data_IF_216035573532
#
_entry.id   IF_216035573532
#
_cell.length_a   1.000
_cell.length_b   1.000
_cell.length_c   1.000
_cell.angle_alpha   90.00
_cell.angle_beta   90.00
_cell.angle_gamma   90.00
#
_symmetry.space_group_name_H-M   'P 1'
#
loop_
_entity.id
_entity.type
_entity.pdbx_description
1 polymer ?
#
# COMPACT_ATOMS: atom_id res chain seq x y z
N UNK A 1 -53.42 -16.02 -32.78
CA UNK A 1 -53.00 -15.86 -31.85
C UNK A 1 -51.40 -16.19 -31.37
N UNK A 2 -50.82 -15.08 -31.20
CA UNK A 2 -49.60 -15.13 -30.98
C UNK A 2 -49.56 -13.78 -29.84
N UNK A 3 -48.78 -14.50 -28.70
CA UNK A 3 -48.53 -13.42 -27.18
C UNK A 3 -48.71 -15.08 -26.49
N UNK A 4 -47.54 -15.55 -25.91
CA UNK A 4 -46.12 -14.59 -24.99
C UNK A 4 -45.21 -14.62 -25.18
N UNK A 5 -44.12 -14.90 -25.55
CA UNK A 5 -42.71 -15.30 -25.63
C UNK A 5 -41.78 -13.97 -25.64
N UNK A 6 -41.65 -12.96 -25.18
CA UNK A 6 -41.18 -11.70 -25.15
C UNK A 6 -40.05 -11.04 -23.82
N UNK A 7 -41.65 -12.06 -22.69
CA UNK A 7 -41.27 -10.90 -21.87
C UNK A 7 -40.02 -12.12 -20.45
N UNK A 8 -39.69 -12.85 -21.08
CA UNK A 8 -38.85 -13.57 -20.07
C UNK A 8 -37.29 -13.75 -20.41
N UNK A 9 -36.81 -12.50 -21.46
CA UNK A 9 -35.50 -12.63 -21.44
C UNK A 9 -34.92 -10.95 -21.17
N UNK A 10 -35.51 -10.44 -20.01
CA UNK A 10 -35.20 -9.50 -19.84
C UNK A 10 -34.51 -9.14 -18.34
N UNK A 11 -35.24 -10.68 -17.84
CA UNK A 11 -34.97 -10.70 -16.83
C UNK A 11 -33.44 -10.90 -15.68
N UNK A 12 -32.29 -11.63 -17.15
CA UNK A 12 -30.97 -12.14 -17.45
C UNK A 12 -29.48 -11.22 -16.91
N UNK A 13 -30.32 -9.85 -17.13
CA UNK A 13 -28.80 -8.37 -17.22
C UNK A 13 -29.05 -7.72 -16.10
N UNK A 14 -29.81 -8.09 -14.92
CA UNK A 14 -28.62 -7.18 -13.60
C UNK A 14 -27.26 -7.83 -13.80
N UNK A 15 -26.86 -6.92 -13.98
CA UNK A 15 -25.64 -6.59 -13.86
C UNK A 15 -25.32 -6.81 -12.02
N UNK A 16 -24.62 -8.30 -11.94
CA UNK A 16 -24.12 -8.80 -10.42
C UNK A 16 -22.76 -7.81 -10.26
N UNK A 17 -23.22 -6.70 -9.46
CA UNK A 17 -22.63 -5.97 -9.09
C UNK A 17 -21.67 -6.38 -8.28
N UNK A 18 -20.44 -6.60 -8.65
CA UNK A 18 -19.77 -7.58 -7.41
C UNK A 18 -19.10 -6.52 -6.26
N UNK A 19 -19.42 -6.71 -5.56
CA UNK A 19 -18.75 -5.76 -4.17
C UNK A 19 -17.33 -5.57 -4.60
N UNK A 20 -16.78 -4.37 -4.87
CA UNK A 20 -15.61 -3.63 -5.17
C UNK A 20 -14.29 -4.65 -4.31
N UNK A 21 -13.54 -5.30 -4.81
CA UNK A 21 -12.24 -5.81 -4.14
C UNK A 21 -11.87 -5.58 -3.47
N UNK A 22 -11.58 -5.78 -1.93
CA UNK A 22 -10.46 -5.44 -1.01
C UNK A 22 -9.39 -5.11 -1.48
N UNK A 23 -7.92 -4.44 -1.37
CA UNK A 23 -6.76 -4.37 -1.80
C UNK A 23 -5.91 -4.27 -0.65
N UNK A 24 -4.58 -4.99 -0.49
CA UNK A 24 -3.51 -5.26 -0.06
C UNK A 24 -2.61 -5.02 -0.73
N UNK A 25 -1.52 -4.24 -0.40
CA UNK A 25 -0.22 -3.72 -0.81
C UNK A 25 0.76 -3.98 -0.03
N UNK A 26 1.62 -4.86 0.17
CA UNK A 26 2.57 -5.52 0.59
C UNK A 26 3.83 -4.66 0.06
N UNK A 27 4.47 -3.77 0.39
CA UNK A 27 5.59 -3.49 -0.29
C UNK A 27 7.01 -3.84 1.17
N UNK A 28 8.04 -4.35 0.58
CA UNK A 28 9.62 -4.88 1.31
C UNK A 28 10.35 -3.69 0.81
N UNK A 29 10.95 -3.49 2.31
CA UNK A 29 12.31 -2.29 1.88
C UNK A 29 13.68 -2.94 1.66
N UNK A 30 14.24 -2.56 0.90
CA UNK A 30 15.64 -3.47 0.58
C UNK A 30 15.73 -4.50 0.44
N UNK A 31 14.82 -5.04 -0.20
CA UNK A 31 14.75 -6.31 -0.34
C UNK A 31 15.00 -7.25 -1.77
N UNK A 32 16.34 -7.79 -2.10
CA UNK A 32 17.16 -8.47 -3.21
C UNK A 32 15.78 -8.92 -3.83
N UNK A 33 16.22 -9.55 -4.86
CA UNK A 33 15.14 -10.12 -6.19
C UNK A 33 16.19 -11.74 -5.37
N UNK A 34 16.60 -11.80 -5.02
CA UNK A 34 17.36 -13.35 -4.63
C UNK A 34 17.12 -13.71 -2.99
N UNK A 35 16.33 -12.35 -2.27
CA UNK A 35 16.16 -12.59 -1.07
C UNK A 35 15.20 -13.63 -0.56
N UNK A 36 14.37 -14.16 -1.87
CA UNK A 36 13.24 -15.21 -1.48
C UNK A 36 13.49 -16.33 -1.63
N UNK A 37 12.56 -17.53 -1.04
CA UNK A 37 12.66 -18.96 -1.54
C UNK A 37 12.39 -19.38 -2.53
N UNK A 38 11.57 -18.17 -3.42
CA UNK A 38 10.83 -19.06 -4.72
C UNK A 38 11.90 -18.19 -5.84
N UNK A 39 12.53 -17.28 -5.17
CA UNK A 39 13.92 -16.84 -6.11
C UNK A 39 14.94 -17.88 -6.03
N UNK A 40 15.00 -18.51 -5.34
CA UNK A 40 15.95 -19.67 -4.92
C UNK A 40 17.12 -19.74 -4.00
N UNK A 41 16.86 -18.88 -2.82
CA UNK A 41 17.63 -18.62 -1.98
C UNK A 41 16.98 -19.66 -1.26
N UNK A 42 18.23 -20.62 -0.63
CA UNK A 42 18.03 -21.51 0.13
C UNK A 42 19.18 -21.39 1.94
N UNK A 43 19.33 -20.02 2.24
CA UNK A 43 19.46 -19.75 3.19
C UNK A 43 18.76 -18.76 4.23
N UNK A 44 17.34 -18.18 3.52
CA UNK A 44 16.40 -17.33 4.23
C UNK A 44 15.09 -17.92 3.60
N UNK A 45 14.20 -18.24 4.50
CA UNK A 45 12.73 -18.75 4.70
C UNK A 45 12.04 -17.64 4.60
N UNK A 46 10.86 -18.26 3.11
CA UNK A 46 9.80 -16.75 3.16
C UNK A 46 8.57 -17.64 3.00
N UNK A 47 8.07 -18.49 3.49
CA UNK A 47 6.76 -19.44 3.16
C UNK A 47 5.51 -19.05 2.81
N UNK A 48 5.24 -17.66 3.29
CA UNK A 48 4.15 -17.22 3.02
C UNK A 48 4.28 -16.24 1.62
N UNK A 49 5.70 -15.56 1.40
CA UNK A 49 5.88 -14.67 0.31
C UNK A 49 5.85 -15.92 -1.10
N UNK A 50 6.52 -16.97 -0.51
CA UNK A 50 6.49 -17.89 -2.13
C UNK A 50 5.28 -18.36 -1.99
N UNK A 51 4.50 -18.83 -0.91
CA UNK A 51 2.96 -18.99 -1.21
C UNK A 51 2.12 -18.19 -2.14
N UNK A 52 2.11 -16.75 -1.94
CA UNK A 52 1.39 -15.69 -2.63
C UNK A 52 1.98 -15.88 -4.12
N UNK A 53 3.44 -16.10 -4.24
CA UNK A 53 4.08 -16.32 -5.82
C UNK A 53 3.15 -17.25 -6.38
N UNK A 54 2.81 -18.49 -5.80
CA UNK A 54 2.50 -19.80 -6.14
C UNK A 54 1.16 -19.74 -6.16
N UNK A 55 0.42 -19.12 -5.49
CA UNK A 55 -1.08 -18.91 -5.59
C UNK A 55 -1.53 -17.90 -6.55
N UNK A 56 -0.55 -16.97 -7.21
CA UNK A 56 -0.85 -15.66 -7.76
C UNK A 56 -0.15 -15.37 -8.89
N UNK A 57 0.35 -14.39 -9.37
CA UNK A 57 0.92 -14.04 -10.55
C UNK A 57 2.16 -13.29 -10.31
N UNK A 58 2.93 -13.97 -10.56
CA UNK A 58 4.35 -13.47 -10.72
C UNK A 58 5.28 -12.88 -11.89
N UNK A 59 5.36 -11.47 -11.75
CA UNK A 59 5.91 -10.73 -12.57
C UNK A 59 7.34 -10.83 -12.29
N UNK A 60 8.03 -11.43 -13.54
CA UNK A 60 9.27 -12.12 -13.76
C UNK A 60 10.43 -10.61 -14.53
N UNK A 61 9.68 -9.47 -14.84
CA UNK A 61 10.48 -8.24 -15.25
C UNK A 61 9.76 -7.05 -14.82
N UNK A 62 9.25 -7.21 -13.60
CA UNK A 62 8.89 -5.82 -12.62
C UNK A 62 10.01 -5.28 -11.87
N UNK A 63 10.44 -3.89 -12.41
CA UNK A 63 11.56 -3.10 -11.62
C UNK A 63 11.19 -2.37 -10.93
N UNK A 64 11.65 -2.10 -9.76
CA UNK A 64 11.97 -0.81 -8.79
C UNK A 64 12.76 0.30 -9.42
N UNK A 65 12.58 1.29 -9.20
CA UNK A 65 13.43 2.72 -9.04
C UNK A 65 14.80 2.21 -8.50
N UNK A 66 16.05 2.80 -8.26
CA UNK A 66 17.06 2.51 -7.81
C UNK A 66 17.48 2.54 -6.41
N UNK A 67 16.21 3.11 -5.84
CA UNK A 67 16.40 3.78 -4.51
C UNK A 67 14.56 3.67 -3.92
N UNK A 68 14.56 3.84 -2.36
CA UNK A 68 13.23 3.83 -1.81
C UNK A 68 11.83 5.07 -2.41
N UNK A 69 12.38 6.15 -2.08
CA UNK A 69 11.54 7.56 -2.18
C UNK A 69 10.83 7.20 -3.67
N UNK A 70 11.77 7.09 -4.50
CA UNK A 70 11.35 7.04 -6.35
C UNK A 70 10.46 6.09 -6.51
N UNK A 71 10.92 5.03 -5.98
CA UNK A 71 10.39 3.79 -5.87
C UNK A 71 8.50 3.69 -5.26
N UNK A 72 8.66 4.35 -4.06
CA UNK A 72 7.45 4.76 -3.73
C UNK A 72 6.78 5.67 -4.33
N UNK A 73 6.69 6.94 -4.62
CA UNK A 73 6.47 7.82 -6.13
C UNK A 73 5.87 6.93 -6.72
N UNK A 74 6.82 5.88 -7.64
CA UNK A 74 5.94 5.15 -9.13
C UNK A 74 5.01 4.79 -8.16
N UNK A 75 4.78 3.76 -7.60
CA UNK A 75 3.95 2.82 -7.05
C UNK A 75 2.84 3.73 -6.19
N UNK A 76 2.77 4.66 -5.60
CA UNK A 76 1.70 5.71 -5.41
C UNK A 76 1.14 6.38 -6.14
N UNK A 77 1.80 7.09 -7.47
CA UNK A 77 1.57 7.49 -8.48
C UNK A 77 0.90 6.54 -9.84
N UNK A 78 1.57 5.49 -10.12
CA UNK A 78 1.24 4.72 -11.21
C UNK A 78 2.07 5.83 -12.20
N UNK A 79 2.82 6.69 -11.95
CA UNK A 79 3.78 7.12 -12.97
C UNK A 79 5.29 6.81 -12.90
N UNK A 80 6.13 7.13 -14.50
CA UNK A 80 7.58 6.80 -13.84
C UNK A 80 8.23 7.88 -13.07
N UNK A 81 8.94 7.57 -11.91
CA UNK A 81 9.39 8.36 -10.67
C UNK A 81 10.45 9.76 -11.27
N UNK A 82 10.86 10.06 -12.33
CA UNK A 82 11.52 11.21 -12.34
C UNK A 82 10.24 12.07 -12.94
N UNK A 83 9.29 11.45 -13.89
CA UNK A 83 7.78 12.62 -13.79
C UNK A 83 7.36 13.03 -12.72
N UNK A 84 7.32 12.52 -11.44
CA UNK A 84 7.11 12.88 -10.16
C UNK A 84 7.80 14.01 -9.18
N UNK A 85 9.14 14.21 -9.92
CA UNK A 85 10.39 15.09 -9.50
C UNK A 85 11.06 14.71 -8.70
N UNK A 86 10.78 13.02 -7.75
CA UNK A 86 11.60 12.28 -6.98
C UNK A 86 12.31 11.69 -7.79
N UNK A 87 14.09 11.83 -7.58
CA UNK A 87 14.86 11.27 -8.14
C UNK A 87 16.06 11.13 -7.08
N UNK A 88 15.76 11.15 -5.40
CA UNK A 88 16.43 10.64 -4.66
C UNK A 88 15.97 11.03 -3.28
N UNK A 89 16.34 10.13 -2.21
CA UNK A 89 16.20 9.70 -0.53
C UNK A 89 16.49 11.14 0.34
N UNK A 90 16.94 12.21 0.03
CA UNK A 90 17.04 13.34 0.87
C UNK A 90 17.29 14.58 0.12
N UNK A 91 17.32 15.78 1.02
CA UNK A 91 17.77 16.93 0.53
C UNK A 91 16.37 17.84 -1.00
N UNK A 92 15.09 17.20 -0.66
CA UNK A 92 14.33 18.04 -1.20
C UNK A 92 13.77 16.63 -2.46
N UNK A 93 14.99 15.62 -2.48
CA UNK A 93 14.11 14.82 -3.82
C UNK A 93 13.69 13.65 -3.47
N UNK A 94 13.68 13.55 -2.42
CA UNK A 94 12.34 12.30 -1.35
C UNK A 94 10.65 13.47 -1.35
N UNK A 95 10.03 14.49 -2.03
CA UNK A 95 9.11 15.01 -1.33
C UNK A 95 8.45 14.49 -2.66
N UNK A 96 7.13 14.10 -2.50
CA UNK A 96 6.26 14.14 -3.90
C UNK A 96 5.48 15.38 -4.15
N UNK A 97 5.32 15.70 -4.80
CA UNK A 97 4.73 17.32 -5.65
C UNK A 97 3.50 17.28 -5.17
N UNK A 98 2.51 17.82 -4.56
CA UNK A 98 1.15 18.52 -4.45
C UNK A 98 0.08 17.77 -5.25
N UNK A 99 0.50 18.26 -6.76
CA UNK A 99 0.00 18.18 -7.81
C UNK A 99 -0.24 16.76 -8.21
N UNK A 100 0.60 15.83 -7.68
CA UNK A 100 0.58 14.51 -8.13
C UNK A 100 -0.34 13.98 -7.25
N UNK A 101 -1.38 12.98 -8.09
CA UNK A 101 -2.27 12.24 -7.53
C UNK A 101 -1.86 10.62 -7.07
N UNK A 102 -2.10 10.59 -5.94
CA UNK A 102 -1.84 8.67 -5.35
C UNK A 102 -2.87 7.82 -5.50
N UNK A 103 -2.57 6.83 -5.51
CA UNK A 103 -3.69 5.79 -5.34
C UNK A 103 -4.77 5.94 -4.53
N UNK A 104 -4.13 5.90 -2.93
CA UNK A 104 -5.10 6.73 -2.11
C UNK A 104 -6.11 7.46 -2.28
N UNK A 105 -5.76 8.46 -2.71
CA UNK A 105 -6.65 9.51 -3.27
C UNK A 105 -7.56 9.36 -4.11
N UNK A 106 -7.25 8.34 -5.29
CA UNK A 106 -8.34 7.74 -6.27
C UNK A 106 -8.83 6.48 -5.20
N UNK A 107 -8.60 5.99 -4.53
CA UNK A 107 -9.23 4.78 -4.04
C UNK A 107 -10.50 5.43 -2.97
N UNK A 108 -9.88 6.71 -2.37
CA UNK A 108 -10.99 7.47 -1.60
C UNK A 108 -11.91 8.09 -2.30
N UNK A 109 -12.04 8.47 -3.33
CA UNK A 109 -13.04 8.95 -4.45
C UNK A 109 -13.64 7.44 -4.81
N UNK A 110 -13.18 6.34 -4.62
CA UNK A 110 -14.13 5.45 -5.42
C UNK A 110 -14.85 4.89 -3.45
N UNK A 111 -15.13 5.45 -2.57
CA UNK A 111 -15.55 5.10 -1.43
C UNK A 111 -15.11 3.98 -1.16
N UNK A 112 -13.32 3.93 -1.06
CA UNK A 112 -12.96 2.89 0.08
C UNK A 112 -11.98 3.49 0.99
N UNK A 113 -11.81 2.84 2.03
CA UNK A 113 -11.29 3.40 3.19
C UNK A 113 -9.84 2.84 3.02
N UNK A 114 -9.12 3.87 3.83
CA UNK A 114 -7.57 3.74 3.16
C UNK A 114 -7.08 3.59 4.28
N UNK A 115 -5.38 2.45 4.38
CA UNK A 115 -4.90 2.87 5.74
C UNK A 115 -3.31 2.51 5.11
N UNK A 116 -1.91 3.08 5.81
CA UNK A 116 -0.25 2.97 5.55
C UNK A 116 -0.33 2.89 6.50
N UNK A 117 0.28 1.34 6.98
CA UNK A 117 0.79 1.04 7.84
C UNK A 117 2.66 0.38 8.07
N UNK A 118 3.61 1.74 8.11
CA UNK A 118 4.72 1.42 7.88
C UNK A 118 5.31 2.65 7.69
N UNK A 119 6.38 2.63 6.88
CA UNK A 119 7.24 3.87 5.96
C UNK A 119 6.53 4.89 5.13
N UNK A 120 6.66 6.00 5.31
CA UNK A 120 6.18 6.59 4.24
C UNK A 120 7.13 7.34 2.80
N UNK A 121 8.24 7.81 3.34
CA UNK A 121 9.46 8.70 2.54
C UNK A 121 9.10 9.64 1.20
N UNK A 122 7.69 10.14 1.06
CA UNK A 122 7.34 10.70 0.38
C UNK A 122 7.19 12.30 0.81
N UNK A 123 7.79 12.30 1.64
CA UNK A 123 7.51 13.96 2.11
C UNK A 123 6.80 13.98 3.74
N UNK A 124 7.40 14.83 4.63
CA UNK A 124 7.26 14.56 5.86
C UNK A 124 6.36 15.97 6.63
N UNK A 125 6.15 17.25 5.63
CA UNK A 125 5.85 18.57 6.39
C UNK A 125 4.28 18.35 5.83
N UNK A 126 3.37 19.34 7.08
CA UNK A 126 1.96 19.02 6.72
C UNK A 126 1.68 19.28 4.90
N UNK A 127 1.16 18.74 4.51
CA UNK A 127 0.50 19.02 3.27
C UNK A 127 1.38 17.93 2.29
N UNK A 128 2.12 17.09 2.93
CA UNK A 128 2.69 16.05 2.01
C UNK A 128 2.54 14.50 3.18
N UNK A 129 2.20 14.53 3.98
CA UNK A 129 1.90 13.49 4.99
C UNK A 129 0.97 12.24 4.43
N UNK A 130 0.78 11.20 4.75
CA UNK A 130 -0.28 10.24 4.69
C UNK A 130 -1.47 10.57 4.24
N UNK A 131 -2.07 11.83 5.67
CA UNK A 131 -3.60 11.92 5.67
C UNK A 131 -3.96 13.03 4.91
N UNK A 132 -2.83 13.76 4.34
CA UNK A 132 -3.18 14.58 3.34
C UNK A 132 -3.01 14.08 1.72
N UNK A 133 -2.68 12.62 1.86
CA UNK A 133 -2.12 12.18 0.42
C UNK A 133 -3.21 10.68 0.59
N UNK A 134 -4.57 10.91 0.87
CA UNK A 134 -5.65 9.80 0.72
C UNK A 134 -5.87 8.89 1.61
N UNK A 135 -4.90 8.85 2.73
CA UNK A 135 -4.93 8.05 3.66
C UNK A 135 -5.60 8.24 5.04
N UNK A 136 -6.48 7.59 5.76
CA UNK A 136 -7.49 7.84 6.63
C UNK A 136 -6.93 7.07 7.76
N UNK A 137 -6.26 6.48 7.68
CA UNK A 137 -5.78 5.85 9.32
C UNK A 137 -3.42 5.40 8.62
N UNK A 138 -3.07 6.33 9.26
CA UNK A 138 -1.34 6.11 9.24
C UNK A 138 -0.93 5.49 10.74
N UNK A 139 -0.37 4.69 10.76
CA UNK A 139 0.66 4.50 11.98
C UNK A 139 2.03 3.92 10.73
N UNK A 140 3.11 4.83 11.29
CA UNK A 140 4.46 4.63 10.60
C UNK A 140 5.38 5.74 10.75
N UNK A 141 6.19 6.12 10.09
CA UNK A 141 7.07 6.93 10.07
C UNK A 141 7.09 7.69 8.43
N UNK A 142 7.97 8.99 8.96
CA UNK A 142 7.13 9.84 7.20
C UNK A 142 8.76 9.87 6.72
N UNK A 143 10.04 9.08 7.55
CA UNK A 143 11.42 9.50 7.07
C UNK A 143 11.91 7.97 6.53
N UNK A 144 13.18 8.20 5.35
CA UNK A 144 13.74 6.93 5.17
C UNK A 144 13.85 5.61 5.52
N UNK A 145 14.03 5.98 6.82
CA UNK A 145 14.46 5.21 7.96
C UNK A 145 14.52 5.31 9.39
N UNK A 146 14.48 4.60 10.44
CA UNK A 146 14.39 5.09 11.69
C UNK A 146 15.54 4.61 12.61
N UNK A 147 16.04 5.33 13.68
CA UNK A 147 17.25 5.05 14.09
C UNK A 147 17.32 3.68 15.13
N UNK A 148 15.79 2.64 15.47
CA UNK A 148 15.49 1.80 16.75
C UNK A 148 14.46 1.65 16.08
N UNK A 149 14.11 0.09 15.20
CA UNK A 149 13.31 -1.12 15.22
C UNK A 149 12.95 -1.37 16.31
N UNK A 150 13.30 -1.48 17.19
CA UNK A 150 12.85 -1.81 18.70
C UNK A 150 12.68 -0.57 19.50
N UNK A 151 11.23 -0.56 20.43
CA UNK A 151 10.99 0.47 21.11
C UNK A 151 11.14 2.08 20.18
N UNK A 152 10.72 1.79 18.95
CA UNK A 152 10.93 2.85 18.09
C UNK A 152 9.86 4.36 19.20
N UNK A 153 10.81 5.08 18.75
CA UNK A 153 10.13 6.60 19.62
C UNK A 153 9.96 7.91 18.13
N UNK A 154 9.99 7.31 17.41
CA UNK A 154 9.98 8.35 15.91
C UNK A 154 8.93 8.18 15.36
N UNK A 155 8.11 6.93 15.66
CA UNK A 155 6.01 6.51 15.24
C UNK A 155 5.22 7.57 14.57
N UNK A 156 4.10 7.63 14.11
CA UNK A 156 3.40 9.09 14.16
C UNK A 156 1.95 7.97 13.69
N UNK A 157 0.82 8.02 14.49
CA UNK A 157 -0.06 7.56 14.98
C UNK A 157 -0.93 8.84 13.88
N UNK A 158 -1.79 8.90 13.23
CA UNK A 158 -2.32 9.50 12.52
C UNK A 158 -1.84 11.59 12.65
N UNK A 159 -0.83 11.36 12.52
CA UNK A 159 -0.18 12.44 12.62
C UNK A 159 0.39 13.11 14.08
N UNK A 160 0.14 12.29 15.36
CA UNK A 160 0.60 12.63 16.55
C UNK A 160 1.35 11.06 17.04
N UNK A 161 3.10 12.22 17.27
CA UNK A 161 4.25 10.94 17.68
C UNK A 161 3.84 10.06 19.03
N UNK A 162 4.15 8.81 18.42
CA UNK A 162 3.72 7.63 19.58
C UNK A 162 5.22 6.74 19.92
N UNK A 163 5.25 6.82 21.45
CA UNK A 163 6.46 5.84 21.79
C UNK A 163 5.74 4.36 22.19
N UNK A 164 6.32 3.66 21.15
CA UNK A 164 5.66 2.33 21.07
C UNK A 164 7.24 1.24 22.21
N UNK A 165 6.44 -0.39 22.05
CA UNK A 165 7.39 -1.30 22.61
C UNK A 165 7.29 -3.05 21.82
N UNK A 166 7.98 -3.15 21.32
CA UNK A 166 8.09 -3.98 20.66
C UNK A 166 8.41 -3.62 18.92
N UNK A 167 9.19 -4.71 18.12
CA UNK A 167 9.40 -4.45 16.77
C UNK A 167 8.95 -3.92 15.72
N UNK A 168 8.87 -2.95 15.52
CA UNK A 168 8.29 -2.09 14.36
C UNK A 168 7.37 -3.11 13.24
N UNK A 169 8.08 -3.71 13.04
CA UNK A 169 7.22 -4.64 11.50
C UNK A 169 6.24 -5.15 11.97
N UNK A 170 5.95 -5.70 13.37
CA UNK A 170 5.10 -6.28 13.71
C UNK A 170 4.09 -5.24 14.52
N UNK A 171 4.48 -4.29 15.06
CA UNK A 171 3.56 -3.46 15.32
C UNK A 171 2.87 -2.95 13.98
N UNK A 172 3.29 -2.62 12.31
CA UNK A 172 2.54 -2.11 11.53
C UNK A 172 1.89 -3.38 10.99
N UNK A 173 2.37 -4.50 11.28
CA UNK A 173 1.24 -5.94 11.14
C UNK A 173 0.14 -6.10 11.75
N UNK A 174 -0.01 -5.91 12.94
CA UNK A 174 -0.95 -6.09 13.65
C UNK A 174 -1.59 -4.75 14.09
N UNK A 175 -1.49 -3.60 13.25
CA UNK A 175 -2.39 -2.32 13.50
C UNK A 175 -2.85 -2.44 11.74
N UNK A 176 -2.51 -3.15 10.32
CA UNK A 176 -3.05 -3.53 9.83
C UNK A 176 -4.07 -4.66 9.49
N UNK A 177 -4.12 -5.28 10.58
CA UNK A 177 -5.01 -6.47 10.66
C UNK A 177 -6.35 -6.41 11.47
N UNK A 178 -5.86 -4.96 12.61
CA UNK A 178 -6.72 -4.59 12.96
C UNK A 178 -7.86 -3.87 12.20
N UNK A 179 -6.79 -2.65 11.61
CA UNK A 179 -7.80 -1.83 10.43
C UNK A 179 -8.33 -2.76 9.32
N UNK A 180 -7.97 -3.79 8.76
CA UNK A 180 -9.07 -4.58 7.97
C UNK A 180 -10.13 -5.37 8.43
N UNK A 181 -9.70 -5.87 9.91
CA UNK A 181 -10.59 -6.53 10.91
C UNK A 181 -11.89 -5.58 10.82
N UNK A 182 -11.97 -4.66 11.14
CA UNK A 182 -12.53 -3.19 11.79
C UNK A 182 -13.27 -2.75 10.36
N UNK A 183 -12.68 -3.07 9.34
CA UNK A 183 -12.91 -2.30 8.15
C UNK A 183 -14.25 -3.41 7.31
N UNK A 184 -13.73 -4.57 7.67
CA UNK A 184 -14.77 -5.41 7.16
C UNK A 184 -15.99 -5.60 7.99
N UNK A 185 -16.36 -5.93 9.32
CA UNK A 185 -17.17 -5.69 10.18
C UNK A 185 -18.15 -4.59 9.87
N UNK A 186 -17.23 -3.24 9.17
CA UNK A 186 -18.53 -2.23 8.67
C UNK A 186 -19.25 -2.62 7.61
N UNK A 187 -18.97 -3.28 6.60
CA UNK A 187 -19.64 -3.67 5.58
C UNK A 187 -20.64 -4.74 5.35
N UNK A 188 -20.82 -5.21 6.64
CA UNK A 188 -21.70 -6.62 6.95
C UNK A 188 -23.13 -6.46 7.68
#
# INVERSE_FOLDING_TARGET
MIRPLIFAFLAGLLPLLAAPPNIVLIMTDDQGYWDTGISGNSHISTPHMDRIAREGVQFTRFYAAPVCAPTRAGVMTGRYYLRTGLYNTRFGGDTLGKDEITVAQLLKRANYRTGLFGKWHLGKYHGYQPQQRGFDEFLGHYHGHIERYEFADQLVHNGTSVKTRGYVSELFTDAAIDFISVTHKQTD
#
